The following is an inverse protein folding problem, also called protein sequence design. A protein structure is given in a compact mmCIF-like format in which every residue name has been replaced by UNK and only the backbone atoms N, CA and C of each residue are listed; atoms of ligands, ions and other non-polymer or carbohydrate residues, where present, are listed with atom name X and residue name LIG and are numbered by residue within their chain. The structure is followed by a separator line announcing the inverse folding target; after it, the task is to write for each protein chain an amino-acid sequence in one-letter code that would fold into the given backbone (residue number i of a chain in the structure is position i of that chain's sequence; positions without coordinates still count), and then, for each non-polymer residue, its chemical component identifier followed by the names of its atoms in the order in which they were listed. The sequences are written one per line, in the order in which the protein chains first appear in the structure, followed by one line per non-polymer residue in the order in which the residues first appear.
data_IF_426797097732
#
_entry.id   IF_426797097732
#
_cell.length_a   1.000
_cell.length_b   1.000
_cell.length_c   1.000
_cell.angle_alpha   90.00
_cell.angle_beta   90.00
_cell.angle_gamma   90.00
#
_symmetry.space_group_name_H-M   'P 1'
#
loop_
_entity.id
_entity.type
_entity.pdbx_description
1 polymer ?
#
# COMPACT_ATOMS: atom_id res chain seq x y z
N UNK A 1 -11.18 7.93 1.57
CA UNK A 1 -10.78 7.51 3.08
C UNK A 1 -10.08 8.47 3.71
N UNK A 2 -10.43 8.71 4.68
CA UNK A 2 -9.77 9.80 5.57
C UNK A 2 -8.84 8.63 6.70
N UNK A 3 -7.20 8.90 6.51
CA UNK A 3 -6.78 8.26 7.54
C UNK A 3 -5.98 9.04 7.96
N UNK A 4 -5.50 9.22 9.49
CA UNK A 4 -4.30 9.54 10.42
C UNK A 4 -3.28 8.48 10.30
N UNK A 5 -1.79 8.85 10.11
CA UNK A 5 -0.31 8.25 9.93
C UNK A 5 0.59 9.34 10.51
N UNK A 6 0.75 9.22 11.95
CA UNK A 6 1.77 9.93 12.16
C UNK A 6 1.50 11.11 12.80
N UNK A 7 0.50 11.31 13.29
CA UNK A 7 0.07 12.93 13.55
C UNK A 7 -0.49 13.44 12.14
N UNK A 8 -0.12 13.23 11.11
CA UNK A 8 -0.38 13.74 9.54
C UNK A 8 -2.15 13.16 9.00
N UNK A 9 -3.00 13.95 8.84
CA UNK A 9 -4.21 13.50 8.14
C UNK A 9 -3.80 13.16 6.87
N UNK A 10 -4.72 12.10 6.10
CA UNK A 10 -4.28 12.08 4.45
C UNK A 10 -5.44 11.55 4.19
N UNK A 11 -6.21 12.42 2.86
CA UNK A 11 -7.02 11.58 1.66
C UNK A 11 -6.57 10.53 0.75
N UNK A 12 -6.99 9.32 0.86
CA UNK A 12 -6.56 8.42 0.15
C UNK A 12 -7.73 7.79 -0.21
N UNK A 13 -7.73 7.81 -2.02
CA UNK A 13 -8.79 6.61 -2.14
C UNK A 13 -8.05 5.65 -3.11
N UNK A 14 -8.91 4.64 -3.63
CA UNK A 14 -8.51 3.51 -4.82
C UNK A 14 -7.58 4.24 -5.98
N UNK A 15 -8.31 5.05 -6.36
CA UNK A 15 -8.00 5.87 -8.02
C UNK A 15 -6.75 6.21 -7.49
N UNK A 16 -6.18 6.72 -6.29
CA UNK A 16 -5.11 7.90 -6.38
C UNK A 16 -3.73 6.44 -6.24
N UNK A 17 -3.93 5.44 -5.34
CA UNK A 17 -2.97 4.70 -5.13
C UNK A 17 -3.02 4.12 -6.46
N UNK A 18 -4.00 3.29 -7.65
CA UNK A 18 -3.55 3.30 -9.02
C UNK A 18 -3.26 3.57 -9.66
N UNK A 19 -3.29 5.27 -9.62
CA UNK A 19 -2.67 6.31 -10.41
C UNK A 19 -1.18 6.34 -10.34
N UNK A 20 -1.06 6.49 -8.48
CA UNK A 20 0.19 7.20 -8.43
C UNK A 20 1.31 5.47 -8.56
N UNK A 21 0.64 3.82 -8.55
CA UNK A 21 1.49 3.10 -8.69
C UNK A 21 1.93 2.67 -10.08
N UNK A 22 0.82 3.18 -11.47
CA UNK A 22 1.31 3.00 -13.15
C UNK A 22 2.76 2.87 -13.40
N UNK A 23 3.41 3.73 -12.86
CA UNK A 23 4.62 3.99 -13.05
C UNK A 23 5.88 3.79 -12.27
N UNK A 24 5.21 3.06 -11.31
CA UNK A 24 6.40 2.22 -10.24
C UNK A 24 6.05 0.89 -10.76
N UNK A 25 7.78 0.31 -10.62
CA UNK A 25 7.73 -1.16 -10.41
C UNK A 25 7.61 -1.97 -9.14
N UNK A 26 6.73 -2.96 -8.80
CA UNK A 26 7.31 -3.60 -7.38
C UNK A 26 8.91 -4.23 -6.85
N UNK A 27 8.30 -3.54 -5.92
CA UNK A 27 9.89 -3.78 -5.19
C UNK A 27 9.68 -5.43 -4.77
N UNK A 28 11.04 -6.14 -5.03
CA UNK A 28 11.06 -7.32 -4.35
C UNK A 28 11.73 -7.61 -3.47
N UNK A 29 11.73 -8.97 -2.72
CA UNK A 29 12.16 -9.27 -1.56
C UNK A 29 11.43 -10.18 -0.50
N UNK A 30 11.07 -9.98 0.83
CA UNK A 30 10.53 -10.81 1.40
C UNK A 30 9.29 -10.45 2.36
N UNK A 31 8.86 -9.55 1.34
CA UNK A 31 6.99 -9.11 1.21
C UNK A 31 6.45 -10.15 1.43
N UNK A 32 5.63 -10.30 2.66
CA UNK A 32 4.50 -11.62 3.29
C UNK A 32 3.29 -10.97 2.23
N UNK A 33 3.00 -9.69 2.09
CA UNK A 33 1.62 -9.23 1.97
C UNK A 33 1.61 -8.48 0.58
N UNK A 34 0.99 -8.34 0.01
CA UNK A 34 1.10 -7.95 -1.84
C UNK A 34 -0.95 -7.22 -2.28
N UNK A 35 -0.86 -6.69 -2.74
CA UNK A 35 -1.96 -6.11 -3.75
C UNK A 35 -1.69 -6.33 -4.97
N UNK A 36 -2.50 -6.92 -5.57
CA UNK A 36 -2.29 -6.99 -7.27
C UNK A 36 -2.75 -5.37 -7.62
N UNK A 37 -2.46 -4.79 -8.78
CA UNK A 37 -2.93 -3.73 -9.36
C UNK A 37 -2.18 -4.34 -10.97
N UNK A 38 -3.28 -4.62 -12.11
CA UNK A 38 -2.79 -5.00 -13.14
C UNK A 38 -2.03 -6.12 -13.87
N UNK A 39 -2.08 -6.94 -13.00
CA UNK A 39 -1.25 -8.34 -13.11
C UNK A 39 0.19 -8.35 -12.26
N UNK A 40 0.28 -6.84 -11.53
CA UNK A 40 2.09 -6.88 -10.88
C UNK A 40 1.33 -6.89 -9.56
N UNK A 41 2.41 -7.70 -8.89
CA UNK A 41 2.22 -7.74 -6.92
C UNK A 41 2.91 -6.69 -6.02
N UNK A 42 2.39 -5.79 -6.16
CA UNK A 42 2.81 -4.74 -5.16
C UNK A 42 2.82 -5.07 -3.32
N UNK A 43 4.06 -5.12 -2.93
CA UNK A 43 4.14 -5.33 -1.30
C UNK A 43 3.38 -4.13 -0.53
N UNK A 44 2.64 -4.38 -0.22
CA UNK A 44 1.54 -3.37 1.03
C UNK A 44 2.26 -2.06 0.97
N UNK A 45 3.73 -2.58 1.96
CA UNK A 45 4.21 -1.47 2.38
C UNK A 45 4.76 -0.49 1.37
N UNK A 46 4.95 -0.69 0.53
CA UNK A 46 5.85 0.03 -0.98
C UNK A 46 4.00 1.11 -1.67
N UNK A 47 3.48 0.31 -1.30
CA UNK A 47 2.00 0.74 -1.91
C UNK A 47 2.06 2.13 -0.94
N UNK A 48 1.82 2.04 0.19
CA UNK A 48 1.19 2.69 0.89
C UNK A 48 2.30 4.21 0.92
N UNK A 49 3.85 3.75 1.13
CA UNK A 49 4.91 4.63 1.00
C UNK A 49 4.85 5.68 0.12
N UNK A 50 4.71 5.16 -1.65
CA UNK A 50 4.82 5.76 -2.64
C UNK A 50 3.53 6.32 -2.71
N UNK A 51 2.36 5.73 -2.39
CA UNK A 51 1.49 6.70 -2.60
C UNK A 51 1.36 7.77 -2.01
N UNK A 52 1.63 8.02 -0.36
CA UNK A 52 1.41 9.03 0.72
C UNK A 52 2.52 9.81 0.74
N UNK A 53 3.65 9.52 0.09
CA UNK A 53 5.22 9.76 -0.21
C UNK A 53 5.46 9.49 1.32
N UNK A 54 5.53 8.59 1.93
CA UNK A 54 6.02 8.64 3.32
C UNK A 54 7.09 7.58 3.50
N UNK A 55 7.96 7.43 4.32
CA UNK A 55 9.16 6.43 4.77
C UNK A 55 8.21 5.35 5.10
N UNK A 56 8.67 4.04 4.88
CA UNK A 56 8.12 2.73 5.65
C UNK A 56 8.06 2.84 6.87
N UNK A 57 8.79 3.36 7.95
CA UNK A 57 8.90 3.46 9.67
C UNK A 57 8.30 4.21 9.98
N UNK A 58 6.96 4.78 8.69
CA UNK A 58 6.25 6.09 8.96
C UNK A 58 4.86 5.50 9.33
N UNK A 59 4.82 3.85 9.54
CA UNK A 59 3.45 3.32 9.60
C UNK A 59 4.20 1.99 9.78
N UNK A 60 3.14 0.95 10.48
CA UNK A 60 3.11 -0.19 10.69
C UNK A 60 2.65 -1.22 9.12
N UNK A 61 2.96 -2.62 8.74
CA UNK A 61 2.75 -3.23 8.07
C UNK A 61 0.95 -3.10 8.60
N UNK A 62 0.39 -3.78 9.72
CA UNK A 62 -0.55 -3.46 9.93
C UNK A 62 -1.52 -2.54 9.33
N UNK A 63 -1.09 -1.22 9.88
CA UNK A 63 -1.77 -0.29 9.62
C UNK A 63 -1.94 -0.32 7.64
N UNK A 64 -1.12 -0.64 7.03
CA UNK A 64 -1.08 -0.75 5.42
C UNK A 64 -1.81 -1.68 4.98
N UNK A 65 -2.11 -2.56 5.79
CA UNK A 65 -3.22 -3.83 5.46
C UNK A 65 -4.08 -3.53 5.57
N UNK A 66 -4.99 -2.68 7.12
CA UNK A 66 -6.06 -2.52 7.59
C UNK A 66 -6.36 -0.86 6.00
N UNK A 67 -5.45 -0.32 5.81
CA UNK A 67 -5.89 0.90 4.66
C UNK A 67 -6.22 0.21 3.72
N UNK A 68 -5.21 -0.18 3.28
CA UNK A 68 -5.83 -0.71 1.25
C UNK A 68 -6.83 -1.81 1.39
N UNK A 69 -6.79 -2.57 2.55
CA UNK A 69 -8.42 -3.31 2.70
C UNK A 69 -9.49 -2.72 2.89
N UNK A 70 -9.76 -1.58 3.46
CA UNK A 70 -10.76 -0.56 3.66
C UNK A 70 -10.89 0.21 2.10
N UNK A 71 -9.96 0.16 1.21
CA UNK A 71 -9.61 0.68 0.32
C UNK A 71 -10.27 -0.22 -0.85
N UNK A 72 -11.24 -1.37 -0.33
CA UNK A 72 -11.42 -2.80 -1.50
C UNK A 72 -10.27 -3.42 -2.03
N UNK A 73 -8.74 -3.50 -1.94
CA UNK A 73 -8.07 -4.38 -2.42
C UNK A 73 -8.05 -5.30 -1.64
N UNK A 74 -7.99 -6.79 -2.78
CA UNK A 74 -7.74 -7.88 -2.32
C UNK A 74 -6.52 -7.95 -1.74
N UNK A 75 -5.67 -8.37 -0.76
CA UNK A 75 -4.73 -8.91 -0.22
C UNK A 75 -4.03 -10.09 -0.21
N UNK A 76 -3.38 -10.52 -0.75
CA UNK A 76 -2.47 -11.52 -1.53
C UNK A 76 -1.56 -11.76 -0.19
N UNK A 77 -1.56 -13.25 0.22
CA UNK A 77 -0.64 -13.70 1.22
C UNK A 77 0.01 -14.51 0.35
N UNK A 78 1.70 -14.09 0.46
CA UNK A 78 2.62 -15.35 0.10
C UNK A 78 2.86 -15.82 0.67
N UNK A 79 2.92 -17.67 0.72
CA UNK A 79 3.71 -17.93 1.77
C UNK A 79 4.64 -18.94 1.36
N UNK A 80 5.48 -18.32 1.83
CA UNK A 80 7.06 -18.78 1.43
C UNK A 80 7.68 -20.53 1.96
#
# INVERSE_FOLDING_TARGET
MRVTLSGTVFNITRKDIEKKLRDIEPEEGRAKYFIDIGGKNYPIKQTLSKTLNLPGVAFSSHQAFAILQKLGFKIIEKIS
#
